data_IF_976220965288
#
_entry.id   IF_976220965288
#
_cell.length_a   1.000
_cell.length_b   1.000
_cell.length_c   1.000
_cell.angle_alpha   90.00
_cell.angle_beta   90.00
_cell.angle_gamma   90.00
#
_symmetry.space_group_name_H-M   'P 1'
#
loop_
_entity.id
_entity.type
_entity.pdbx_description
1 polymer ?
#
# COMPACT_ATOMS: atom_id res chain seq x y z
N UNK A 1 7.24 -11.38 37.91
CA UNK A 1 7.56 -11.14 37.09
C UNK A 1 7.08 -10.52 35.77
N UNK A 2 6.76 -9.25 35.73
CA UNK A 2 5.52 -8.75 35.14
C UNK A 2 6.42 -8.50 34.32
N UNK A 3 5.73 -8.92 32.69
CA UNK A 3 5.49 -8.49 31.47
C UNK A 3 6.48 -7.15 31.34
N UNK A 4 7.11 -5.62 30.70
CA UNK A 4 7.03 -4.92 30.42
C UNK A 4 6.04 -4.60 29.33
N UNK A 5 4.91 -3.72 29.47
CA UNK A 5 4.20 -3.11 28.72
C UNK A 5 4.82 -2.92 27.81
N UNK A 6 4.36 -3.11 26.59
CA UNK A 6 4.68 -3.09 25.36
C UNK A 6 4.63 -1.33 25.47
N UNK A 7 5.45 -0.32 25.19
CA UNK A 7 5.32 1.10 24.79
C UNK A 7 4.59 1.18 23.37
N UNK A 8 3.40 1.36 23.50
CA UNK A 8 2.66 1.86 22.49
C UNK A 8 3.24 3.24 21.95
N UNK A 9 3.78 3.21 20.66
CA UNK A 9 4.00 4.81 19.98
C UNK A 9 2.98 5.07 19.68
N UNK A 10 2.57 6.45 19.89
CA UNK A 10 1.49 7.16 19.61
C UNK A 10 1.13 7.13 18.16
N UNK A 11 -0.05 7.21 17.58
CA UNK A 11 -0.30 7.49 16.05
C UNK A 11 0.36 8.82 15.33
N UNK A 12 0.44 9.48 16.46
CA UNK A 12 0.94 10.92 15.61
C UNK A 12 2.70 10.91 15.23
N UNK A 13 3.41 10.00 15.71
CA UNK A 13 4.53 9.44 15.37
C UNK A 13 5.00 8.84 14.32
N UNK A 14 4.03 7.61 14.31
CA UNK A 14 3.64 6.51 12.54
C UNK A 14 3.14 7.71 11.98
N UNK A 15 2.76 9.01 11.51
CA UNK A 15 2.13 9.93 10.72
C UNK A 15 3.04 10.62 10.37
N UNK A 16 3.58 11.19 11.28
CA UNK A 16 5.32 12.11 11.14
C UNK A 16 6.44 11.52 10.03
N UNK A 17 6.53 10.00 10.21
CA UNK A 17 7.76 8.76 9.30
C UNK A 17 6.53 8.81 7.99
N UNK A 18 4.83 8.46 7.88
CA UNK A 18 3.90 7.96 7.09
C UNK A 18 4.98 8.51 5.45
N UNK A 19 5.24 9.49 5.28
CA UNK A 19 5.74 9.60 3.61
C UNK A 19 6.64 9.19 3.70
N UNK A 20 7.82 8.99 4.50
CA UNK A 20 9.52 8.38 4.35
C UNK A 20 9.08 6.72 4.22
N UNK A 21 7.93 5.99 5.10
CA UNK A 21 7.39 5.24 4.68
C UNK A 21 6.81 4.62 3.73
N UNK A 22 6.27 5.52 3.31
CA UNK A 22 5.43 5.62 1.86
C UNK A 22 6.69 5.69 1.04
N UNK A 23 7.32 6.00 0.84
CA UNK A 23 8.55 6.50 -0.16
C UNK A 23 9.54 5.07 -0.37
N UNK A 24 10.25 4.56 0.82
CA UNK A 24 10.84 3.78 1.05
C UNK A 24 10.08 2.02 0.39
N UNK A 25 8.78 2.16 0.80
CA UNK A 25 7.93 1.00 0.50
C UNK A 25 7.40 1.35 -1.24
N UNK A 26 6.53 2.04 -1.48
CA UNK A 26 6.00 1.98 -2.50
C UNK A 26 6.83 2.39 -3.59
N UNK A 27 7.56 3.76 -3.59
CA UNK A 27 8.27 4.28 -4.85
C UNK A 27 9.73 3.67 -4.49
N UNK A 28 10.50 3.40 -3.75
CA UNK A 28 11.93 2.53 -3.53
C UNK A 28 11.54 1.31 -3.76
N UNK A 29 10.19 0.83 -3.79
CA UNK A 29 9.87 -0.63 -3.71
C UNK A 29 10.99 -1.77 -3.07
N UNK A 30 11.12 -1.35 -1.79
CA UNK A 30 11.68 -1.86 -0.95
C UNK A 30 11.43 -2.67 -0.64
N UNK A 31 11.46 -4.16 0.16
CA UNK A 31 10.68 -5.25 0.92
C UNK A 31 10.20 -4.67 2.33
N UNK A 32 8.95 -5.18 2.81
CA UNK A 32 8.38 -4.85 3.82
C UNK A 32 9.39 -5.76 4.97
N UNK A 33 9.67 -6.92 4.65
CA UNK A 33 10.56 -7.83 5.46
C UNK A 33 11.86 -8.18 4.89
N UNK A 34 12.68 -8.29 5.83
CA UNK A 34 14.00 -8.73 5.95
C UNK A 34 15.19 -7.52 6.20
N UNK A 35 16.52 -8.06 6.18
CA UNK A 35 17.48 -7.40 6.93
C UNK A 35 17.47 -5.96 6.57
N UNK A 36 17.12 -5.54 5.26
CA UNK A 36 17.35 -4.04 4.55
C UNK A 36 15.41 -4.05 4.22
N UNK A 37 14.60 -4.23 4.64
CA UNK A 37 13.16 -4.02 5.05
C UNK A 37 12.98 -2.78 5.45
N UNK A 38 11.55 -2.37 5.15
CA UNK A 38 10.68 -1.19 5.69
C UNK A 38 10.77 -1.37 6.90
N UNK A 39 10.27 -2.56 7.52
CA UNK A 39 10.04 -3.16 9.41
C UNK A 39 11.10 -2.95 9.84
N UNK A 40 12.72 -3.57 9.25
CA UNK A 40 13.67 -3.61 10.22
C UNK A 40 14.22 -2.24 10.13
N UNK A 41 14.05 -1.49 9.26
CA UNK A 41 14.40 -0.01 9.43
C UNK A 41 13.91 0.86 10.68
N UNK A 42 12.98 0.82 10.19
CA UNK A 42 11.71 1.90 11.18
C UNK A 42 12.25 1.14 12.68
N UNK A 43 12.03 -0.47 12.80
CA UNK A 43 12.39 -1.12 14.22
C UNK A 43 13.19 -0.40 15.00
N UNK A 44 14.25 -0.67 13.81
CA UNK A 44 15.99 -0.70 14.62
C UNK A 44 16.16 1.03 15.01
N UNK A 45 15.43 1.91 13.93
CA UNK A 45 15.96 3.57 14.68
C UNK A 45 14.90 4.19 15.15
N UNK A 46 13.67 3.41 15.64
CA UNK A 46 12.27 4.29 16.07
C UNK A 46 11.59 2.99 16.83
N UNK A 47 12.10 1.71 17.04
CA UNK A 47 11.02 0.80 17.63
C UNK A 47 9.77 0.55 17.45
N UNK A 48 9.94 0.77 15.79
CA UNK A 48 8.32 0.55 15.59
C UNK A 48 8.20 -1.01 15.80
N UNK A 49 6.88 -1.45 16.01
CA UNK A 49 6.78 -2.78 16.05
C UNK A 49 5.00 -3.39 15.93
N UNK A 50 4.14 -2.53 15.24
CA UNK A 50 2.83 -2.35 14.92
C UNK A 50 2.51 -2.25 13.10
N UNK A 51 3.47 -2.77 12.17
CA UNK A 51 3.12 -1.94 11.20
C UNK A 51 2.02 -2.34 10.14
N UNK A 52 1.62 -3.97 10.47
CA UNK A 52 0.55 -4.25 9.48
C UNK A 52 -0.93 -3.69 9.79
N UNK A 53 -0.55 -3.39 10.92
CA UNK A 53 -1.88 -2.38 11.20
C UNK A 53 -2.32 -0.42 10.91
N UNK A 54 -0.76 -0.34 10.45
CA UNK A 54 -0.60 1.11 9.83
C UNK A 54 -0.76 1.03 8.44
N UNK A 55 -0.09 -0.09 7.71
CA UNK A 55 0.07 -0.31 6.60
C UNK A 55 -1.28 -0.35 6.29
N UNK A 56 -1.97 -0.93 6.84
CA UNK A 56 -3.70 -1.28 6.28
C UNK A 56 -4.48 -0.21 6.54
N UNK A 57 -4.23 0.84 7.68
CA UNK A 57 -4.76 1.82 8.09
C UNK A 57 -4.65 3.20 6.89
N UNK A 58 -2.96 2.96 6.09
CA UNK A 58 -2.76 3.79 5.39
C UNK A 58 -3.05 3.14 3.96
N UNK A 59 -4.17 2.05 3.86
CA UNK A 59 -4.34 1.50 2.48
C UNK A 59 -2.52 1.26 1.56
N UNK A 60 -1.70 1.15 1.98
CA UNK A 60 -0.28 1.05 1.84
C UNK A 60 -0.59 -0.40 0.93
N UNK A 61 -0.16 -0.97 -0.07
CA UNK A 61 -0.27 -1.87 -0.77
C UNK A 61 0.13 -1.49 -2.42
N UNK A 62 1.18 -2.94 -2.19
CA UNK A 62 1.84 -3.06 -3.89
C UNK A 62 1.29 -3.65 -5.05
N UNK A 63 0.01 -4.11 -4.69
CA UNK A 63 -0.78 -4.56 -5.84
C UNK A 63 -2.47 -5.03 -5.62
N UNK A 64 -2.89 -4.77 -6.60
CA UNK A 64 -4.05 -4.88 -6.46
C UNK A 64 -4.47 -6.54 -6.64
N UNK A 65 -5.51 -7.07 -5.66
CA UNK A 65 -6.42 -8.34 -5.74
C UNK A 65 -7.41 -8.39 -6.82
N UNK A 66 -7.55 -9.83 -6.79
CA UNK A 66 -8.66 -10.48 -8.01
C UNK A 66 -9.98 -9.11 -7.36
N UNK A 67 -10.55 -9.73 -6.38
CA UNK A 67 -11.66 -7.89 -6.07
C UNK A 67 -11.44 -7.24 -6.81
N UNK A 68 -10.24 -6.51 -5.85
CA UNK A 68 -10.05 -5.02 -6.32
C UNK A 68 -10.35 -4.98 -8.33
N UNK A 69 -9.46 -5.96 -9.03
CA UNK A 69 -9.68 -5.77 -10.50
C UNK A 69 -11.25 -6.25 -11.21
N UNK A 70 -11.45 -6.57 -10.92
CA UNK A 70 -13.45 -7.22 -10.56
C UNK A 70 -14.24 -5.49 -10.76
N UNK A 71 -13.85 -5.10 -9.35
CA UNK A 71 -14.41 -3.40 -9.03
C UNK A 71 -14.07 -2.69 -10.09
N UNK A 72 -12.25 -2.72 -10.81
CA UNK A 72 -11.89 -1.42 -11.23
C UNK A 72 -12.63 -1.92 -13.24
N UNK A 73 -12.90 -3.46 -13.33
CA UNK A 73 -13.50 -3.65 -14.82
C UNK A 73 -15.08 -3.11 -14.84
N UNK A 74 -15.85 -3.58 -13.64
CA UNK A 74 -16.92 -3.06 -13.86
C UNK A 74 -17.43 -1.32 -13.81
N UNK A 75 -16.34 -0.74 -12.65
CA UNK A 75 -16.05 0.98 -12.94
C UNK A 75 -15.73 1.34 -14.37
N UNK A 76 -15.02 0.47 -14.78
CA UNK A 76 -14.41 1.13 -16.31
C UNK A 76 -15.87 0.60 -17.60
N UNK A 77 -16.62 -0.37 -17.39
CA UNK A 77 -17.51 -0.91 -18.51
C UNK A 77 -18.67 -0.18 -17.81
N UNK A 78 -19.07 0.56 -17.03
CA UNK A 78 -19.90 1.51 -16.53
C UNK A 78 -19.54 3.49 -17.33
N UNK A 79 -17.87 3.38 -16.96
CA UNK A 79 -17.77 5.02 -17.63
C UNK A 79 -17.88 4.62 -19.05
N UNK A 80 -17.31 3.65 -19.89
CA UNK A 80 -17.23 3.50 -21.42
C UNK A 80 -18.36 3.65 -22.00
N UNK A 81 -19.47 3.07 -21.46
CA UNK A 81 -21.51 3.24 -21.46
C UNK A 81 -21.85 4.64 -21.57
N UNK A 82 -21.00 5.34 -20.69
CA UNK A 82 -21.08 6.50 -20.65
C UNK A 82 -20.34 7.82 -21.60
N UNK A 83 -19.59 6.67 -22.76
CA UNK A 83 -18.51 7.25 -23.79
C UNK A 83 -17.61 8.07 -22.58
N UNK A 84 -17.01 7.30 -21.72
CA UNK A 84 -15.53 8.18 -20.80
C UNK A 84 -14.88 7.23 -20.80
N UNK A 85 -13.51 7.90 -21.08
CA UNK A 85 -12.09 7.01 -21.06
C UNK A 85 -11.36 7.02 -19.53
N UNK A 86 -10.90 5.96 -19.24
CA UNK A 86 -10.69 5.63 -17.88
C UNK A 86 -9.14 5.19 -18.04
N UNK A 87 -8.42 5.85 -17.38
CA UNK A 87 -6.95 5.57 -16.65
C UNK A 87 -6.87 4.67 -15.39
N UNK A 88 -5.86 3.73 -15.17
CA UNK A 88 -6.07 3.55 -13.57
C UNK A 88 -5.14 3.50 -13.03
N UNK A 89 -4.76 4.19 -11.83
CA UNK A 89 -3.73 4.35 -11.22
C UNK A 89 -3.80 3.43 -9.89
N UNK A 90 -2.54 3.49 -9.51
CA UNK A 90 -1.79 2.41 -8.23
C UNK A 90 -0.96 3.05 -7.67
N UNK A 91 -0.87 3.94 -6.56
CA UNK A 91 -0.41 4.32 -6.14
C UNK A 91 0.36 5.55 -6.33
N UNK A 92 -0.20 6.56 -7.19
CA UNK A 92 -0.23 7.50 -8.26
C UNK A 92 1.23 7.03 -9.09
N UNK A 93 1.09 5.78 -9.36
CA UNK A 93 2.02 5.68 -10.61
C UNK A 93 0.86 4.90 -11.52
N UNK A 94 0.90 5.00 -12.98
CA UNK A 94 -0.15 4.97 -14.35
C UNK A 94 0.41 3.33 -14.63
N UNK A 95 -0.84 2.57 -14.48
CA UNK A 95 -1.02 1.03 -14.56
C UNK A 95 -0.89 1.01 -16.26
N UNK A 96 -0.19 0.89 -17.14
CA UNK A 96 -0.26 0.10 -18.25
C UNK A 96 -1.35 0.05 -18.66
N UNK A 97 -2.43 -0.35 -19.79
CA UNK A 97 -3.66 -0.72 -20.45
C UNK A 97 -3.41 -1.69 -20.46
N UNK A 98 -2.62 -1.98 -20.90
CA UNK A 98 -2.28 -3.80 -21.64
C UNK A 98 -2.54 -4.62 -20.35
N UNK A 99 -1.80 -4.30 -19.08
CA UNK A 99 -1.67 -4.89 -17.97
C UNK A 99 -3.49 -4.79 -16.83
N UNK A 100 -4.05 -3.42 -17.34
CA UNK A 100 -5.79 -3.91 -16.86
C UNK A 100 -6.57 -4.42 -17.54
N UNK A 101 -6.42 -4.33 -19.19
CA UNK A 101 -7.12 -5.52 -19.52
C UNK A 101 -6.48 -6.52 -19.77
N UNK A 102 -5.66 -7.06 -19.18
CA UNK A 102 -5.29 -8.61 -19.17
C UNK A 102 -5.72 -8.78 -17.32
N UNK A 103 -6.00 -8.29 -16.79
CA UNK A 103 -6.20 -8.36 -15.22
C UNK A 103 -8.17 -8.35 -15.29
N UNK A 104 -8.91 -7.48 -15.96
CA UNK A 104 -10.25 -7.32 -16.24
C UNK A 104 -10.92 -8.35 -16.97
N UNK A 105 -10.12 -9.19 -17.75
CA UNK A 105 -10.52 -10.15 -18.37
C UNK A 105 -10.64 -11.49 -18.21
N UNK A 106 -10.23 -11.74 -16.97
CA UNK A 106 -10.41 -13.09 -15.87
C UNK A 106 -11.59 -12.99 -15.16
#
# INVERSE_FOLDING_TARGET
MTKPRRHRIPGEEWERHKNVIKKLYLDEKRTLEGERGVMNMMKTIHGFSQYETRFRRWGFRKNLKRDDWKIIDNVRAERKQAGKSSEVYLNGELIPEEKVQKETSR
#
